data_IF_389049759062
#
_entry.id   IF_389049759062
#
_cell.length_a   1.000
_cell.length_b   1.000
_cell.length_c   1.000
_cell.angle_alpha   90.00
_cell.angle_beta   90.00
_cell.angle_gamma   90.00
#
_symmetry.space_group_name_H-M   'P 1'
#
loop_
_entity.id
_entity.type
_entity.pdbx_description
1 polymer ?
#
# COMPACT_ATOMS: atom_id res chain seq x y z
N UNK A 1 11.48 -42.86 -1.33
CA UNK A 1 10.67 -41.23 -0.61
C UNK A 1 11.63 -40.34 -1.63
N UNK A 2 11.22 -39.96 -2.56
CA UNK A 2 11.73 -39.13 -3.76
C UNK A 2 10.94 -37.74 -3.10
N UNK A 3 11.81 -36.74 -3.33
CA UNK A 3 11.95 -35.81 -2.55
C UNK A 3 11.69 -34.92 -4.22
N UNK A 4 10.74 -34.49 -4.45
CA UNK A 4 10.57 -33.74 -6.02
C UNK A 4 11.30 -32.30 -5.56
N UNK A 5 12.73 -32.26 -6.14
CA UNK A 5 13.35 -31.12 -6.20
C UNK A 5 13.07 -30.79 -7.79
N UNK A 6 11.78 -29.97 -7.15
CA UNK A 6 11.28 -28.49 -8.00
C UNK A 6 12.49 -27.29 -7.35
N UNK A 7 13.17 -27.20 -8.64
CA UNK A 7 14.03 -25.98 -8.16
C UNK A 7 13.01 -24.72 -7.68
N UNK A 8 13.81 -23.75 -6.99
CA UNK A 8 12.81 -22.65 -6.45
C UNK A 8 14.07 -21.58 -6.09
N UNK A 9 13.32 -20.55 -6.67
CA UNK A 9 14.20 -18.68 -6.26
C UNK A 9 13.81 -18.68 -5.08
N UNK A 10 15.15 -18.21 -4.81
CA UNK A 10 14.67 -17.34 -3.32
C UNK A 10 14.01 -16.17 -3.76
N UNK A 11 12.97 -15.61 -2.58
CA UNK A 11 12.47 -15.08 -2.65
C UNK A 11 12.96 -13.55 -1.95
N UNK A 12 12.28 -12.06 -1.87
CA UNK A 12 12.79 -11.25 -1.58
C UNK A 12 11.92 -10.95 -0.17
N UNK A 13 11.04 -12.09 0.28
CA UNK A 13 9.93 -12.06 1.08
C UNK A 13 10.82 -12.35 2.66
N UNK A 14 10.60 -11.05 3.50
CA UNK A 14 10.94 -10.95 4.99
C UNK A 14 9.77 -11.78 5.85
N UNK A 15 10.00 -12.60 6.76
CA UNK A 15 8.96 -13.43 7.37
C UNK A 15 9.30 -12.35 8.86
N UNK A 16 8.48 -11.85 9.28
CA UNK A 16 8.76 -10.91 10.67
C UNK A 16 8.54 -12.03 11.55
N UNK A 17 7.16 -12.71 11.83
CA UNK A 17 6.83 -13.48 12.68
C UNK A 17 5.82 -15.07 12.18
N UNK A 18 5.03 -15.36 12.73
CA UNK A 18 4.14 -16.60 12.14
C UNK A 18 2.57 -16.90 12.89
N UNK A 19 1.96 -17.42 12.40
CA UNK A 19 0.52 -17.46 12.41
C UNK A 19 0.49 -18.89 12.73
N UNK A 20 -0.57 -19.76 14.07
CA UNK A 20 -0.40 -21.07 14.12
C UNK A 20 -2.61 -21.16 14.47
N UNK A 21 -3.33 -20.52 13.67
CA UNK A 21 -4.41 -21.54 14.21
C UNK A 21 -4.94 -22.67 13.23
N UNK A 22 -4.87 -22.73 12.08
CA UNK A 22 -5.32 -24.25 11.05
C UNK A 22 -3.64 -24.57 10.57
N UNK A 23 -2.67 -24.08 11.16
CA UNK A 23 -1.36 -24.97 10.41
C UNK A 23 -0.29 -23.44 10.38
N UNK A 24 0.77 -23.44 10.15
CA UNK A 24 1.91 -22.35 10.49
C UNK A 24 1.78 -21.43 9.10
N UNK A 25 1.46 -20.20 9.13
CA UNK A 25 1.29 -19.25 7.98
C UNK A 25 1.90 -17.92 8.17
N UNK A 26 3.13 -17.74 7.39
CA UNK A 26 4.09 -16.85 7.85
C UNK A 26 3.39 -15.57 7.58
N UNK A 27 3.84 -14.41 8.73
CA UNK A 27 3.55 -12.94 8.60
C UNK A 27 4.51 -12.50 8.10
N UNK A 28 4.64 -11.94 7.10
CA UNK A 28 5.02 -10.88 5.78
C UNK A 28 5.65 -9.67 6.39
N UNK A 29 6.86 -9.35 6.34
CA UNK A 29 6.81 -7.71 6.45
C UNK A 29 6.29 -6.68 6.24
N UNK A 30 5.40 -5.74 6.23
CA UNK A 30 4.36 -4.65 5.70
C UNK A 30 5.21 -3.52 5.82
N UNK A 31 4.93 -2.33 4.92
CA UNK A 31 5.69 -1.19 4.67
C UNK A 31 4.57 -0.12 5.57
N UNK A 32 2.96 -0.54 5.60
CA UNK A 32 1.96 0.00 6.20
C UNK A 32 1.90 0.21 7.45
N UNK A 33 2.52 2.24 7.64
CA UNK A 33 2.08 2.61 8.46
C UNK A 33 0.96 2.77 9.17
N UNK A 34 0.50 2.26 10.40
CA UNK A 34 -0.32 2.82 11.34
C UNK A 34 -0.34 3.39 12.34
N UNK A 35 -1.28 5.39 12.12
CA UNK A 35 -0.84 6.40 13.13
C UNK A 35 -1.90 6.01 13.93
N UNK A 36 -3.05 5.64 13.72
CA UNK A 36 -4.43 5.46 14.69
C UNK A 36 -5.10 4.13 14.95
N UNK A 37 -6.20 3.96 15.37
CA UNK A 37 -7.32 3.04 15.19
C UNK A 37 -8.60 3.29 15.63
N UNK A 38 -9.58 3.11 14.21
CA UNK A 38 -11.02 3.50 15.29
C UNK A 38 -11.58 2.17 15.72
N UNK A 39 -13.27 2.07 16.01
CA UNK A 39 -13.62 0.84 16.26
C UNK A 39 -15.01 1.25 15.64
N UNK A 40 -15.02 0.34 14.29
CA UNK A 40 -16.03 0.11 13.32
C UNK A 40 -16.64 -1.02 13.18
N UNK A 41 -16.99 -1.53 13.88
CA UNK A 41 -17.47 -3.42 13.52
C UNK A 41 -16.22 -3.75 13.38
N UNK A 42 -15.69 -3.52 14.35
CA UNK A 42 -14.09 -4.22 14.33
C UNK A 42 -12.64 -3.02 14.67
N UNK A 43 -11.91 -3.32 14.89
CA UNK A 43 -10.65 -2.46 14.57
C UNK A 43 -10.05 -2.15 13.16
N UNK A 44 -9.87 -0.98 12.91
CA UNK A 44 -10.00 -0.51 11.99
C UNK A 44 -8.79 0.22 11.59
N UNK A 45 -7.44 -0.03 10.91
CA UNK A 45 -6.35 1.14 10.77
C UNK A 45 -6.53 2.01 10.37
N UNK A 46 -6.46 3.57 10.98
CA UNK A 46 -5.93 4.86 10.37
C UNK A 46 -4.54 4.99 9.64
N UNK A 47 -4.29 4.84 8.39
CA UNK A 47 -2.76 4.90 8.06
C UNK A 47 -2.96 6.33 7.80
N UNK A 48 -1.45 7.14 7.27
CA UNK A 48 -1.07 8.80 6.72
C UNK A 48 -1.35 8.04 5.37
N UNK A 49 -1.80 9.04 4.85
CA UNK A 49 -1.81 9.40 3.19
C UNK A 49 -0.68 9.95 2.51
N UNK A 50 -0.75 9.79 1.44
CA UNK A 50 0.78 10.70 1.05
C UNK A 50 0.00 10.92 0.05
N UNK A 51 -1.08 11.68 -0.40
CA UNK A 51 -2.45 12.50 -0.85
C UNK A 51 -1.61 13.81 -0.85
N UNK A 52 -1.01 14.61 -2.06
CA UNK A 52 -1.10 15.88 -1.75
C UNK A 52 -2.49 16.57 -1.94
N UNK A 53 -3.34 17.00 -0.93
CA UNK A 53 -4.40 17.99 -1.32
C UNK A 53 -4.25 19.35 -1.13
N UNK A 54 -4.76 20.13 -2.05
CA UNK A 54 -4.64 21.46 -1.87
C UNK A 54 -5.96 22.22 -0.94
N UNK A 55 -6.93 21.58 -1.56
CA UNK A 55 -8.27 22.10 -0.97
C UNK A 55 -9.13 21.04 -0.48
N UNK A 56 -10.22 21.72 -0.16
CA UNK A 56 -11.68 20.95 0.26
C UNK A 56 -12.87 22.09 -0.18
N UNK A 57 -13.58 21.26 -0.87
CA UNK A 57 -14.71 21.90 -1.46
C UNK A 57 -16.01 21.68 -0.22
N UNK A 58 -17.09 21.82 -0.37
CA UNK A 58 -18.29 21.72 0.23
C UNK A 58 -18.53 20.05 0.12
N UNK A 59 -18.88 19.68 1.41
CA UNK A 59 -19.47 18.50 1.70
C UNK A 59 -18.16 17.91 1.47
N UNK A 60 -17.64 18.54 2.20
CA UNK A 60 -15.73 17.67 2.25
C UNK A 60 -15.58 16.90 1.35
N UNK A 61 -15.53 17.26 -0.01
CA UNK A 61 -14.90 16.53 -1.32
C UNK A 61 -13.41 17.46 -1.41
N UNK A 62 -12.32 16.48 -1.49
CA UNK A 62 -10.73 16.93 -1.49
C UNK A 62 -10.67 17.21 -2.73
N UNK A 63 -9.48 18.33 -3.00
CA UNK A 63 -8.99 18.50 -4.11
C UNK A 63 -7.75 18.53 -4.74
N UNK A 64 -7.16 18.01 -5.55
CA UNK A 64 -5.87 18.10 -5.47
C UNK A 64 -5.34 18.96 -6.81
N UNK A 65 -3.90 19.75 -6.82
CA UNK A 65 -3.52 20.61 -7.47
C UNK A 65 -3.59 20.05 -9.00
N UNK A 66 -4.30 21.65 -9.93
CA UNK A 66 -4.31 21.36 -11.39
C UNK A 66 -2.93 21.58 -11.96
N UNK A 67 -1.89 21.97 -10.84
CA UNK A 67 -0.65 22.57 -11.84
C UNK A 67 -0.07 21.33 -12.27
N UNK A 68 -0.13 20.89 -13.62
CA UNK A 68 1.07 19.69 -14.32
C UNK A 68 2.38 20.60 -14.17
N UNK A 69 3.23 20.05 -13.80
CA UNK A 69 4.94 20.27 -13.49
C UNK A 69 5.50 20.65 -14.85
N UNK A 70 5.27 20.01 -16.31
CA UNK A 70 6.21 19.79 -17.37
C UNK A 70 5.04 20.30 -18.12
N UNK A 71 4.28 20.71 -18.79
CA UNK A 71 3.44 21.65 -19.75
C UNK A 71 3.89 21.48 -21.04
N UNK A 72 5.54 22.14 -21.22
CA UNK A 72 6.39 22.02 -22.05
C UNK A 72 6.79 20.73 -23.02
N UNK A 73 6.80 19.70 -22.25
CA UNK A 73 6.93 18.29 -22.19
C UNK A 73 5.68 17.51 -22.70
N UNK A 74 4.79 17.99 -22.21
CA UNK A 74 3.42 17.74 -22.75
C UNK A 74 2.71 18.11 -23.82
N UNK A 75 3.10 19.30 -23.78
CA UNK A 75 2.81 19.96 -25.77
C UNK A 75 3.57 19.45 -26.65
N UNK A 76 5.15 19.12 -26.51
CA UNK A 76 5.80 18.31 -27.37
C UNK A 76 5.42 16.91 -27.73
N UNK A 77 4.27 16.51 -26.95
CA UNK A 77 3.72 15.18 -27.44
C UNK A 77 2.57 15.43 -28.40
N UNK A 78 1.84 16.49 -28.54
CA UNK A 78 1.10 17.10 -29.34
C UNK A 78 1.64 17.19 -30.97
N UNK A 79 2.02 16.27 -31.56
CA UNK A 79 2.12 16.32 -33.26
C UNK A 79 1.37 15.73 -33.65
#
# INVERSE_FOLDING_TARGET
MVFANRPVTPSSLVVVDTFNQAGIRPIGAGSLKVQDTMFASGTRPITSSTLHITGMLTALRPIASNIIDDYEVLMGYLD
#
